data_IF_859473320472
#
_entry.id   IF_859473320472
#
_cell.length_a   1.000
_cell.length_b   1.000
_cell.length_c   1.000
_cell.angle_alpha   90.00
_cell.angle_beta   90.00
_cell.angle_gamma   90.00
#
_symmetry.space_group_name_H-M   'P 1'
#
loop_
_entity.id
_entity.type
_entity.pdbx_description
1 polymer ?
#
# COMPACT_ATOMS: atom_id res chain seq x y z
N UNK A 1 -0.96 19.41 -4.05
CA UNK A 1 -1.53 18.35 -4.55
C UNK A 1 -3.03 18.65 -5.05
N UNK A 2 -3.66 18.10 -6.00
CA UNK A 2 -5.00 18.04 -6.15
C UNK A 2 -5.87 16.75 -6.29
N UNK A 3 -6.98 16.64 -5.05
CA UNK A 3 -7.61 15.08 -4.77
C UNK A 3 -8.64 14.91 -6.67
N UNK A 4 -8.34 14.01 -6.87
CA UNK A 4 -8.79 13.65 -8.15
C UNK A 4 -10.00 12.67 -8.39
N UNK A 5 -9.91 11.69 -7.29
CA UNK A 5 -10.88 10.99 -7.55
C UNK A 5 -10.73 9.84 -6.16
N UNK A 6 -11.71 8.92 -6.22
CA UNK A 6 -11.52 7.72 -5.24
C UNK A 6 -11.68 6.29 -6.23
N UNK A 7 -10.50 5.75 -5.49
CA UNK A 7 -10.35 4.09 -6.36
C UNK A 7 -10.75 3.52 -5.26
N UNK A 8 -11.80 2.27 -5.70
CA UNK A 8 -11.87 1.36 -4.87
C UNK A 8 -11.11 0.13 -5.18
N UNK A 9 -10.84 -0.67 -3.85
CA UNK A 9 -9.36 -1.48 -3.97
C UNK A 9 -10.18 -2.37 -2.42
N UNK A 10 -10.50 -3.67 -3.11
CA UNK A 10 -11.09 -4.66 -2.31
C UNK A 10 -12.31 -4.07 -1.22
N UNK A 11 -13.01 -3.52 -1.36
CA UNK A 11 -14.35 -2.77 -0.69
C UNK A 11 -13.52 -1.64 0.19
N UNK A 12 -12.63 -1.62 -0.23
CA UNK A 12 -11.53 0.28 0.51
C UNK A 12 -11.63 1.41 -0.46
N UNK A 13 -12.27 2.43 -0.31
CA UNK A 13 -12.16 3.61 -0.59
C UNK A 13 -10.68 4.63 -0.40
N UNK A 14 -10.12 4.45 -1.41
CA UNK A 14 -8.45 5.04 -1.43
C UNK A 14 -8.74 6.72 -2.23
N UNK A 15 -8.37 7.63 -1.59
CA UNK A 15 -7.86 8.84 -2.14
C UNK A 15 -6.40 8.52 -3.11
N UNK A 16 -7.18 9.35 -4.54
CA UNK A 16 -6.22 9.54 -5.65
C UNK A 16 -5.89 10.71 -5.21
N UNK A 17 -3.99 11.24 -5.79
CA UNK A 17 -4.25 12.55 -5.94
C UNK A 17 -3.16 13.08 -7.14
N UNK A 18 -3.38 14.10 -7.43
CA UNK A 18 -2.89 14.26 -8.81
C UNK A 18 -1.55 15.40 -8.45
N UNK A 19 -0.11 14.92 -8.77
CA UNK A 19 0.73 15.68 -8.79
C UNK A 19 1.12 16.02 -10.26
N UNK A 20 1.24 17.03 -10.75
CA UNK A 20 1.72 17.53 -11.89
C UNK A 20 3.31 18.15 -11.56
N UNK A 21 4.15 17.67 -12.41
CA UNK A 21 5.86 17.29 -12.54
C UNK A 21 6.34 17.30 -14.02
N UNK A 22 7.43 17.46 -13.57
CA UNK A 22 8.00 17.57 -15.29
C UNK A 22 8.96 16.25 -15.77
N UNK A 23 7.98 15.28 -15.13
CA UNK A 23 7.74 13.75 -15.68
C UNK A 23 7.87 13.97 -17.33
N UNK A 24 8.17 13.13 -17.99
CA UNK A 24 7.71 12.46 -19.36
C UNK A 24 7.18 11.17 -19.25
N UNK A 25 6.21 10.40 -18.26
CA UNK A 25 5.51 9.51 -17.88
C UNK A 25 4.81 9.84 -16.79
N UNK A 26 3.30 9.05 -16.67
CA UNK A 26 3.28 9.07 -15.44
C UNK A 26 4.01 8.13 -14.46
N UNK A 27 3.69 8.39 -13.24
CA UNK A 27 3.90 7.32 -11.84
C UNK A 27 3.41 7.36 -10.90
N UNK A 28 3.10 5.88 -10.18
CA UNK A 28 1.89 5.67 -9.01
C UNK A 28 3.20 5.31 -8.16
N UNK A 29 2.33 6.24 -7.00
CA UNK A 29 2.70 5.52 -6.03
C UNK A 29 1.54 5.51 -4.24
N UNK A 30 2.05 4.46 -3.83
CA UNK A 30 1.22 4.54 -2.42
C UNK A 30 2.13 4.71 -1.08
N UNK A 31 1.19 5.85 -0.39
CA UNK A 31 2.09 5.99 0.43
C UNK A 31 1.68 4.89 1.79
N UNK A 32 2.20 5.96 2.88
CA UNK A 32 2.24 4.89 4.21
C UNK A 32 0.81 5.00 4.92
N UNK A 33 0.54 6.20 4.58
CA UNK A 33 -1.27 6.63 5.15
C UNK A 33 -2.11 5.83 4.12
N UNK A 34 -1.80 5.21 3.16
CA UNK A 34 -2.51 4.60 1.96
C UNK A 34 -3.13 5.43 1.19
N UNK A 35 -2.51 6.48 1.12
CA UNK A 35 -2.97 7.43 -0.18
C UNK A 35 -1.98 7.55 -1.21
N UNK A 36 -3.31 7.42 -2.80
CA UNK A 36 -2.33 7.13 -4.00
C UNK A 36 -2.28 8.23 -4.28
N UNK A 37 -0.85 8.77 -4.42
CA UNK A 37 -0.16 9.96 -5.12
C UNK A 37 0.65 9.72 -6.59
N UNK A 38 0.09 10.37 -7.57
CA UNK A 38 -0.06 10.30 -9.35
C UNK A 38 0.91 11.16 -9.95
N UNK A 39 1.98 10.97 -10.38
CA UNK A 39 2.95 12.17 -10.75
C UNK A 39 2.98 11.58 -12.19
N UNK A 40 2.64 12.32 -12.63
CA UNK A 40 2.39 12.96 -14.01
C UNK A 40 2.72 13.96 -14.79
N UNK A 41 2.88 14.38 -16.00
CA UNK A 41 3.60 15.52 -16.95
C UNK A 41 2.23 16.44 -17.03
N UNK A 42 2.57 17.56 -17.26
CA UNK A 42 1.99 18.50 -17.08
C UNK A 42 0.87 18.72 -18.56
N UNK A 43 1.16 18.33 -19.66
CA UNK A 43 0.14 18.58 -20.51
C UNK A 43 -0.39 16.85 -20.89
N UNK A 44 -0.70 16.35 -19.99
CA UNK A 44 -1.46 14.97 -19.74
C UNK A 44 -3.04 15.60 -19.43
N UNK A 45 -4.16 14.95 -20.00
CA UNK A 45 -5.69 15.54 -19.62
C UNK A 45 -5.80 14.70 -18.46
N UNK A 46 -7.10 15.42 -17.99
CA UNK A 46 -7.96 14.52 -17.01
C UNK A 46 -8.25 12.88 -17.35
N UNK A 47 -8.28 13.30 -18.47
CA UNK A 47 -9.40 11.84 -19.33
C UNK A 47 -8.28 10.77 -19.65
N UNK A 48 -7.51 10.88 -20.11
CA UNK A 48 -6.36 10.12 -20.48
C UNK A 48 -5.43 9.77 -19.05
N UNK A 49 -5.21 11.06 -18.02
CA UNK A 49 -5.08 10.17 -16.95
C UNK A 49 -6.16 9.14 -15.75
N UNK A 50 -7.34 9.30 -15.82
CA UNK A 50 -8.32 8.35 -15.71
C UNK A 50 -8.20 7.12 -16.26
N UNK A 51 -8.07 7.17 -17.72
CA UNK A 51 -7.92 5.75 -18.60
C UNK A 51 -6.76 4.80 -17.99
N UNK A 52 -5.01 5.70 -17.41
CA UNK A 52 -3.92 5.32 -17.34
C UNK A 52 -4.00 4.81 -15.83
N UNK A 53 -5.14 5.60 -14.51
CA UNK A 53 -5.44 5.30 -13.70
C UNK A 53 -6.52 3.60 -13.76
N UNK A 54 -7.31 3.56 -14.29
CA UNK A 54 -8.28 2.59 -14.83
C UNK A 54 -7.53 1.23 -15.38
N UNK A 55 -6.30 1.41 -16.02
CA UNK A 55 -5.70 0.51 -16.56
C UNK A 55 -4.57 0.05 -15.66
N UNK A 56 -4.44 0.67 -14.28
CA UNK A 56 -3.18 0.54 -13.34
C UNK A 56 -4.03 -0.03 -12.03
N UNK A 57 -5.27 -0.44 -12.52
CA UNK A 57 -6.18 -1.14 -11.42
C UNK A 57 -5.34 -2.59 -10.41
N UNK A 58 -5.19 -3.33 -11.46
CA UNK A 58 -4.42 -4.74 -10.43
C UNK A 58 -3.18 -4.03 -9.85
N UNK A 59 -2.25 -3.28 -10.76
CA UNK A 59 -0.99 -3.15 -9.75
C UNK A 59 -0.94 -2.61 -8.86
N UNK A 60 -2.44 -1.24 -8.46
CA UNK A 60 -2.35 -0.48 -7.59
C UNK A 60 -3.34 -1.35 -6.13
N UNK A 61 -4.15 -2.34 -6.54
CA UNK A 61 -4.61 -3.08 -5.92
C UNK A 61 -3.35 -4.29 -5.13
N UNK A 62 -2.46 -4.90 -5.81
CA UNK A 62 -1.16 -5.54 -5.31
C UNK A 62 -0.12 -4.96 -4.47
N UNK A 63 -0.14 -3.39 -4.69
CA UNK A 63 0.75 -2.32 -3.66
C UNK A 63 0.06 -2.22 -2.67
N UNK A 64 -1.25 -1.87 -2.43
CA UNK A 64 -2.13 -1.52 -1.16
C UNK A 64 -1.88 -2.33 -0.58
N UNK A 65 -3.02 -3.88 -0.86
CA UNK A 65 -2.45 -5.24 -0.21
C UNK A 65 -1.15 -5.66 0.65
N UNK A 66 -0.12 -5.04 -0.32
CA UNK A 66 1.02 -5.20 0.42
C UNK A 66 1.71 -4.13 1.67
N UNK A 67 0.99 -3.18 1.10
CA UNK A 67 1.45 -2.10 2.06
C UNK A 67 0.52 -2.15 3.59
N UNK A 68 -0.71 -2.78 3.22
CA UNK A 68 -1.50 -3.02 4.10
C UNK A 68 -1.34 -3.98 5.29
N UNK A 69 -0.65 -5.19 4.59
CA UNK A 69 -0.42 -6.50 5.19
C UNK A 69 1.48 -6.17 6.09
N UNK A 70 1.93 -4.57 5.73
CA UNK A 70 2.86 -4.23 6.52
C UNK A 70 2.31 -3.60 7.83
N UNK A 71 1.46 -3.01 7.83
CA UNK A 71 0.70 -2.51 8.97
C UNK A 71 -0.14 -3.18 9.58
N UNK A 72 -0.84 -4.39 8.84
CA UNK A 72 -1.26 -5.10 9.69
C UNK A 72 -0.37 -5.65 11.37
N UNK A 73 -0.92 -5.45 12.44
CA UNK A 73 -0.85 -6.14 13.53
C UNK A 73 0.14 -7.65 12.94
N UNK A 74 1.05 -8.15 13.09
CA UNK A 74 1.35 -9.30 12.97
C UNK A 74 1.04 -10.21 14.25
N UNK A 75 -0.49 -10.68 13.43
CA UNK A 75 -1.25 -11.72 14.69
C UNK A 75 0.23 -12.61 15.33
N UNK A 76 0.33 -12.37 16.44
CA UNK A 76 1.36 -12.89 17.56
C UNK A 76 1.00 -14.60 17.63
N UNK A 77 1.36 -15.46 17.01
CA UNK A 77 1.01 -16.84 16.70
C UNK A 77 1.28 -17.45 18.40
N UNK A 78 0.29 -17.70 18.83
CA UNK A 78 0.12 -17.53 20.12
C UNK A 78 0.29 -18.67 19.85
N UNK A 79 1.97 -19.56 20.67
CA UNK A 79 1.73 -20.42 20.65
C UNK A 79 1.73 -21.35 21.96
N UNK A 80 1.25 -22.12 21.93
CA UNK A 80 0.49 -23.33 22.97
C UNK A 80 1.77 -23.41 24.01
N UNK A 81 1.26 -23.39 25.28
CA UNK A 81 1.83 -24.03 26.42
C UNK A 81 3.35 -22.95 27.03
N UNK A 82 3.00 -21.89 26.80
CA UNK A 82 4.02 -20.49 27.30
C UNK A 82 5.00 -20.99 27.48
N UNK A 83 5.90 -22.29 27.31
CA UNK A 83 7.13 -22.11 27.55
C UNK A 83 8.64 -22.20 26.43
N UNK A 84 8.01 -21.29 24.85
CA UNK A 84 9.04 -21.59 24.26
C UNK A 84 8.64 -20.26 23.70
N UNK A 85 9.89 -19.57 23.21
CA UNK A 85 9.56 -18.29 22.73
C UNK A 85 10.42 -18.69 21.09
N UNK A 86 9.85 -18.29 20.38
CA UNK A 86 10.75 -17.95 18.77
C UNK A 86 10.87 -16.38 18.27
N UNK A 87 12.50 -16.27 18.22
CA UNK A 87 12.94 -15.17 17.94
C UNK A 87 13.87 -15.18 16.76
N UNK A 88 13.64 -14.66 15.63
CA UNK A 88 14.66 -14.52 14.55
C UNK A 88 14.91 -15.73 14.06
N UNK A 89 13.86 -16.80 13.52
CA UNK A 89 14.20 -17.92 12.93
C UNK A 89 14.51 -19.15 14.56
N UNK A 90 14.72 -18.92 15.95
CA UNK A 90 15.44 -19.38 16.60
C UNK A 90 14.87 -20.12 17.73
N UNK A 91 14.59 -20.72 18.37
CA UNK A 91 13.33 -21.59 19.26
C UNK A 91 14.46 -21.59 20.63
N UNK A 92 13.66 -20.94 21.52
CA UNK A 92 14.31 -20.62 23.18
C UNK A 92 13.42 -21.24 24.04
N UNK A 93 13.59 -22.11 24.86
CA UNK A 93 12.88 -22.55 26.20
C UNK A 93 13.11 -21.36 26.98
N UNK A 94 12.03 -20.95 27.95
CA UNK A 94 11.71 -20.36 28.86
C UNK A 94 12.29 -21.26 30.25
N UNK A 95 13.20 -20.80 30.77
CA UNK A 95 14.02 -21.17 32.02
C UNK A 95 13.01 -20.35 33.19
N UNK A 96 12.27 -21.14 34.12
CA UNK A 96 11.26 -20.31 35.07
C UNK A 96 12.20 -20.10 36.07
N UNK A 97 12.79 -18.89 36.65
CA UNK A 97 13.67 -18.17 37.50
C UNK A 97 12.89 -18.95 38.92
#
# INVERSE_FOLDING_TARGET
>A
MKKITEVIVERNIYSAYLKRSKRSKTALKVTDDLEIIISSPKNLSENEFKKILKNASLWIESEVIKKKKLYDERKVKEFQDGRVIWLNGKCYDLIPN
#
